data_IF_417461948105
#
_entry.id   IF_417461948105
#
_cell.length_a   1.000
_cell.length_b   1.000
_cell.length_c   1.000
_cell.angle_alpha   90.00
_cell.angle_beta   90.00
_cell.angle_gamma   90.00
#
_symmetry.space_group_name_H-M   'P 1'
#
loop_
_entity.id
_entity.type
_entity.pdbx_description
1 polymer ?
#
# COMPACT_ATOMS: atom_id res chain seq x y z
N UNK A 1 40.58 42.22 -15.05
CA UNK A 1 39.51 41.26 -15.14
C UNK A 1 38.65 40.67 -15.89
N UNK A 2 39.11 41.31 -17.58
CA UNK A 2 38.32 40.13 -18.90
C UNK A 2 38.75 39.21 -19.27
N UNK A 3 40.27 38.42 -18.96
CA UNK A 3 40.98 37.83 -19.29
C UNK A 3 41.05 36.07 -18.75
N UNK A 4 40.22 36.64 -17.53
CA UNK A 4 40.27 35.57 -16.70
C UNK A 4 39.03 35.11 -16.94
N UNK A 5 38.01 35.75 -17.34
CA UNK A 5 36.26 35.05 -17.43
C UNK A 5 35.86 34.36 -18.57
N UNK A 6 37.29 34.73 -19.56
CA UNK A 6 37.28 33.69 -20.68
C UNK A 6 37.90 32.42 -20.86
N UNK A 7 38.25 32.35 -20.07
CA UNK A 7 39.31 30.92 -19.79
C UNK A 7 38.64 30.01 -18.53
N UNK A 8 37.61 30.62 -18.06
CA UNK A 8 36.62 30.10 -16.94
C UNK A 8 35.62 29.49 -17.84
N UNK A 9 35.33 30.03 -19.09
CA UNK A 9 33.83 29.13 -19.48
C UNK A 9 33.91 27.84 -20.42
N UNK A 10 35.04 27.50 -21.24
CA UNK A 10 35.06 26.24 -21.44
C UNK A 10 35.55 24.99 -20.19
N UNK A 11 35.98 25.56 -19.33
CA UNK A 11 36.08 24.46 -17.93
C UNK A 11 34.58 24.66 -17.22
N UNK A 12 34.18 25.84 -17.15
CA UNK A 12 32.70 25.73 -16.59
C UNK A 12 31.52 24.38 -17.34
N UNK A 13 32.21 24.64 -19.05
CA UNK A 13 30.77 23.84 -19.82
C UNK A 13 31.55 22.14 -19.49
N UNK A 14 32.66 21.71 -19.47
CA UNK A 14 33.20 20.91 -19.30
C UNK A 14 33.00 20.34 -17.78
N UNK A 15 33.18 20.82 -16.61
CA UNK A 15 32.43 20.78 -15.26
C UNK A 15 30.60 20.39 -15.43
N UNK A 16 30.20 21.06 -16.31
CA UNK A 16 28.95 20.83 -16.61
C UNK A 16 28.16 19.57 -17.29
N UNK A 17 29.12 19.50 -18.16
CA UNK A 17 29.06 18.20 -18.94
C UNK A 17 29.48 16.91 -18.35
N UNK A 18 30.59 16.76 -17.63
CA UNK A 18 30.68 15.65 -16.75
C UNK A 18 29.66 15.66 -15.51
N UNK A 19 29.39 16.84 -14.57
CA UNK A 19 28.30 16.57 -13.62
C UNK A 19 27.07 16.03 -14.28
N UNK A 20 26.30 16.52 -15.77
CA UNK A 20 25.44 16.10 -16.05
C UNK A 20 25.58 14.33 -16.79
N UNK A 21 26.97 14.02 -16.98
CA UNK A 21 27.01 12.74 -17.16
C UNK A 21 27.33 11.58 -15.66
N UNK A 22 27.88 12.03 -15.26
CA UNK A 22 27.78 11.72 -13.58
C UNK A 22 26.16 11.46 -13.44
N UNK A 23 25.39 12.43 -13.53
CA UNK A 23 23.94 12.53 -13.03
C UNK A 23 23.52 11.43 -14.13
N UNK A 24 23.27 11.55 -15.17
CA UNK A 24 23.19 10.34 -15.99
C UNK A 24 23.00 9.25 -16.22
N UNK A 25 24.09 9.02 -15.55
CA UNK A 25 25.02 7.06 -15.16
C UNK A 25 24.21 6.81 -14.25
N UNK A 26 24.02 7.84 -12.99
CA UNK A 26 23.18 7.41 -11.58
C UNK A 26 22.14 7.34 -11.75
N UNK A 27 21.21 8.22 -12.84
CA UNK A 27 19.90 7.77 -12.88
C UNK A 27 19.60 6.50 -14.26
N UNK A 28 20.37 5.99 -14.56
CA UNK A 28 20.68 4.90 -15.90
C UNK A 28 20.80 3.66 -14.62
N UNK A 29 21.68 3.56 -13.71
CA UNK A 29 22.09 2.79 -12.97
C UNK A 29 20.57 2.88 -11.62
N UNK A 30 19.99 3.66 -11.26
CA UNK A 30 18.70 3.70 -10.36
C UNK A 30 17.68 2.80 -11.51
N UNK A 31 17.24 3.69 -12.53
CA UNK A 31 16.59 2.75 -13.46
C UNK A 31 16.70 1.32 -13.56
N UNK A 32 17.68 1.30 -13.74
CA UNK A 32 18.28 -0.60 -14.26
C UNK A 32 17.81 -1.50 -12.88
N UNK A 33 18.34 -1.00 -11.25
CA UNK A 33 18.34 -1.27 -10.45
C UNK A 33 16.93 -1.66 -10.02
N UNK A 34 15.71 -0.44 -9.95
CA UNK A 34 14.19 -0.81 -10.11
C UNK A 34 13.89 -1.47 -11.44
N UNK A 35 14.32 -1.73 -12.14
CA UNK A 35 13.53 -2.43 -13.65
C UNK A 35 14.08 -4.39 -12.81
N UNK A 36 15.61 -4.84 -12.13
CA UNK A 36 16.12 -5.72 -11.95
C UNK A 36 15.31 -6.14 -10.85
N UNK A 37 14.90 -5.38 -9.86
CA UNK A 37 14.43 -5.75 -9.07
C UNK A 37 12.75 -5.78 -8.73
N UNK A 38 12.19 -5.35 -10.25
CA UNK A 38 10.76 -5.04 -10.79
C UNK A 38 10.30 -3.86 -9.60
N UNK A 39 9.58 -3.28 -10.88
CA UNK A 39 8.11 -2.85 -9.87
C UNK A 39 7.66 -2.97 -9.14
N UNK A 40 7.37 -4.75 -8.65
CA UNK A 40 6.96 -5.23 -7.86
C UNK A 40 8.09 -6.18 -6.92
N UNK A 41 9.28 -6.03 -6.19
CA UNK A 41 9.88 -6.70 -5.26
C UNK A 41 9.44 -6.49 -4.10
N UNK A 42 8.66 -5.28 -3.86
CA UNK A 42 7.84 -5.29 -2.51
C UNK A 42 6.86 -5.48 -2.48
N UNK A 43 6.83 -6.00 -4.05
CA UNK A 43 4.95 -6.85 -3.78
C UNK A 43 4.69 -7.78 -3.46
N UNK A 44 3.71 -7.81 -2.04
CA UNK A 44 3.50 -8.70 -1.59
C UNK A 44 2.60 -10.04 -2.29
N UNK A 45 2.31 -11.15 -1.67
CA UNK A 45 1.70 -12.31 -2.45
C UNK A 45 -0.30 -12.18 -1.80
N UNK A 46 -0.29 -11.19 -2.79
CA UNK A 46 -2.37 -10.84 -1.90
C UNK A 46 -2.83 -12.09 -2.36
N UNK A 47 -2.83 -13.00 -3.25
CA UNK A 47 -3.30 -13.82 -3.65
C UNK A 47 -3.60 -14.85 -2.60
N UNK A 48 -2.05 -14.78 -1.70
CA UNK A 48 -2.10 -15.64 -0.43
C UNK A 48 -3.17 -15.02 0.64
N UNK A 49 -3.13 -13.79 0.60
CA UNK A 49 -3.94 -13.23 1.39
C UNK A 49 -5.17 -12.92 1.06
N UNK A 50 -5.88 -13.59 0.23
CA UNK A 50 -7.17 -13.69 -0.38
C UNK A 50 -7.56 -15.24 -0.27
N UNK A 51 -6.51 -16.38 -0.59
CA UNK A 51 -7.20 -17.08 0.35
C UNK A 51 -7.01 -17.37 1.85
N UNK A 52 -5.84 -17.00 2.51
CA UNK A 52 -6.52 -16.97 3.97
C UNK A 52 -7.78 -16.21 4.59
N UNK A 53 -8.34 -15.21 3.62
CA UNK A 53 -9.35 -14.64 4.15
C UNK A 53 -10.86 -15.49 3.54
N UNK A 54 -10.53 -16.09 2.35
CA UNK A 54 -11.33 -17.10 1.88
C UNK A 54 -12.19 -18.09 3.09
N UNK A 55 -10.81 -18.66 3.43
CA UNK A 55 -11.13 -19.73 3.78
C UNK A 55 -11.01 -19.64 5.52
N UNK A 56 -11.18 -18.76 5.92
CA UNK A 56 -11.69 -18.23 7.31
C UNK A 56 -12.60 -17.35 7.52
N UNK A 57 -13.07 -16.42 6.30
CA UNK A 57 -14.69 -15.57 6.37
C UNK A 57 -15.89 -16.37 5.86
N UNK A 58 -17.24 -16.97 6.26
CA UNK A 58 -17.50 -17.47 5.38
C UNK A 58 -19.37 -16.74 6.07
N UNK A 59 -20.17 -15.76 5.76
CA UNK A 59 -19.94 -15.13 3.86
C UNK A 59 -18.53 -14.31 4.32
N UNK A 60 -17.71 -13.51 3.39
CA UNK A 60 -16.62 -12.41 3.66
C UNK A 60 -17.53 -11.12 3.59
N UNK A 61 -17.54 -11.11 4.89
CA UNK A 61 -17.84 -9.56 5.22
C UNK A 61 -17.31 -7.83 4.10
N UNK A 62 -18.31 -6.98 4.44
CA UNK A 62 -17.38 -5.84 3.73
C UNK A 62 -15.96 -5.57 3.95
N UNK A 63 -15.13 -5.47 3.02
CA UNK A 63 -13.81 -5.35 3.20
C UNK A 63 -13.41 -4.14 3.02
N UNK A 64 -12.53 -3.29 3.90
CA UNK A 64 -12.16 -2.19 3.96
C UNK A 64 -10.28 -2.04 4.33
N UNK A 65 -9.44 -0.80 3.87
CA UNK A 65 -8.49 -1.13 4.16
C UNK A 65 -7.81 -0.08 3.43
N UNK A 66 -6.18 0.26 3.62
CA UNK A 66 -5.36 1.40 2.69
C UNK A 66 -5.51 0.17 1.20
N UNK A 67 -5.54 1.25 0.34
CA UNK A 67 -5.57 1.21 -1.31
C UNK A 67 -4.41 -0.56 -1.81
N UNK A 68 -3.56 -0.28 -1.31
CA UNK A 68 -2.41 -1.56 -1.79
C UNK A 68 -3.08 -2.05 -1.65
N UNK A 69 -3.91 -2.99 -0.28
CA UNK A 69 -4.39 -4.21 -0.20
C UNK A 69 -5.76 -4.62 -0.63
N UNK A 70 -6.42 -3.35 -0.59
CA UNK A 70 -7.95 -3.77 -1.16
C UNK A 70 -8.31 -3.25 -2.80
N UNK A 71 -7.84 -2.76 -3.29
CA UNK A 71 -7.13 -2.81 -5.00
C UNK A 71 -6.50 -3.58 -5.04
N UNK A 72 -5.33 -4.43 -4.93
CA UNK A 72 -5.02 -5.56 -5.09
C UNK A 72 -6.10 -6.86 -4.90
N UNK A 73 -6.47 -7.17 -3.62
CA UNK A 73 -7.34 -8.07 -3.47
C UNK A 73 -8.75 -7.89 -4.47
N UNK A 74 -9.25 -6.71 -4.38
CA UNK A 74 -10.25 -6.49 -5.90
C UNK A 74 -10.46 -7.40 -7.03
N UNK A 75 -8.94 -7.27 -7.72
CA UNK A 75 -8.41 -7.53 -8.91
C UNK A 75 -8.02 -9.65 -8.59
N UNK A 76 -7.64 -10.23 -7.49
CA UNK A 76 -7.96 -11.25 -7.32
C UNK A 76 -9.19 -12.06 -7.22
N UNK A 77 -9.97 -11.46 -6.45
CA UNK A 77 -11.70 -12.00 -5.95
C UNK A 77 -12.71 -10.63 -6.21
N UNK A 78 -12.79 -10.71 -7.80
CA UNK A 78 -13.54 -9.26 -8.27
C UNK A 78 -14.84 -9.77 -7.52
N UNK A 79 -15.66 -10.82 -7.40
CA UNK A 79 -16.43 -11.29 -6.23
C UNK A 79 -17.21 -10.81 -5.15
N UNK A 80 -16.16 -10.34 -4.46
CA UNK A 80 -15.98 -9.96 -3.16
C UNK A 80 -16.66 -8.00 -3.16
N UNK A 81 -17.01 -7.86 -1.87
CA UNK A 81 -17.35 -6.66 -1.80
C UNK A 81 -16.15 -5.81 -1.20
N UNK A 82 -15.84 -4.25 -1.63
CA UNK A 82 -14.95 -3.27 -1.33
C UNK A 82 -15.21 -2.29 -0.92
N UNK A 83 -14.81 -1.43 0.17
CA UNK A 83 -14.81 -0.01 0.63
C UNK A 83 -14.16 0.66 -0.76
N UNK A 84 -14.46 1.79 -1.40
CA UNK A 84 -13.30 2.63 -2.19
C UNK A 84 -12.52 3.13 -1.24
N UNK A 85 -11.62 3.81 -1.85
CA UNK A 85 -10.47 4.37 -1.58
C UNK A 85 -10.27 5.89 -0.99
N UNK A 86 -11.97 6.55 -1.58
CA UNK A 86 -12.14 7.39 -0.94
C UNK A 86 -13.31 7.38 -0.06
N UNK A 87 -13.58 8.67 0.93
CA UNK A 87 -14.59 8.87 1.59
C UNK A 87 -16.14 8.56 0.66
N UNK A 88 -17.13 8.11 1.57
CA UNK A 88 -18.27 7.28 1.28
C UNK A 88 -18.97 7.23 2.59
N UNK A 89 -20.53 7.04 2.25
CA UNK A 89 -21.36 6.47 3.19
C UNK A 89 -22.27 4.89 3.31
N UNK A 90 -20.87 4.39 2.89
CA UNK A 90 -20.79 2.88 2.61
C UNK A 90 -21.29 2.34 3.70
N UNK A 91 -20.73 2.89 5.07
CA UNK A 91 -21.03 2.09 6.22
C UNK A 91 -21.57 3.05 7.32
N UNK A 92 -22.79 4.05 6.65
CA UNK A 92 -24.13 4.68 7.10
C UNK A 92 -24.84 3.86 8.47
N UNK A 93 -24.56 2.33 8.29
CA UNK A 93 -25.75 1.78 9.38
C UNK A 93 -25.04 0.57 9.81
N UNK A 94 -25.17 0.02 10.25
CA UNK A 94 -25.01 -1.47 11.31
C UNK A 94 -24.49 -2.56 9.91
N UNK A 95 -23.83 -3.49 10.68
CA UNK A 95 -22.98 -4.41 9.73
C UNK A 95 -21.68 -5.01 10.08
N UNK A 96 -21.24 -5.65 9.29
CA UNK A 96 -19.75 -6.01 9.70
C UNK A 96 -18.44 -5.89 8.61
N UNK A 97 -17.54 -5.41 8.78
CA UNK A 97 -16.59 -4.99 7.90
C UNK A 97 -15.22 -5.54 8.32
N UNK A 98 -14.77 -6.01 7.38
CA UNK A 98 -13.61 -6.68 7.76
C UNK A 98 -12.14 -5.67 7.35
N UNK A 99 -11.65 -5.11 7.97
CA UNK A 99 -10.44 -4.00 7.87
C UNK A 99 -9.24 -4.57 7.58
N UNK A 100 -8.39 -4.47 6.85
CA UNK A 100 -7.07 -5.54 6.23
C UNK A 100 -5.98 -4.49 5.85
N UNK A 101 -4.73 -4.36 6.64
CA UNK A 101 -3.82 -3.82 7.22
C UNK A 101 -3.89 -2.57 7.75
N UNK A 102 -5.26 -2.32 8.29
CA UNK A 102 -4.92 -1.14 9.31
C UNK A 102 -4.84 -1.40 10.54
N UNK A 103 -3.89 -0.39 11.06
CA UNK A 103 -3.56 -0.75 12.95
C UNK A 103 -4.45 -0.98 14.01
N UNK A 104 -4.60 -2.73 14.81
CA UNK A 104 -5.62 -2.52 15.85
C UNK A 104 -5.82 -1.86 16.45
N UNK A 105 -5.11 -0.21 16.61
CA UNK A 105 -5.44 0.64 17.93
C UNK A 105 -7.07 1.32 17.27
N UNK A 106 -8.01 1.59 18.57
CA UNK A 106 -9.27 2.06 18.82
C UNK A 106 -8.87 3.66 17.74
N UNK A 107 -8.10 4.05 17.70
CA UNK A 107 -8.17 5.88 16.71
C UNK A 107 -8.19 4.94 15.23
N UNK A 108 -7.36 4.29 14.75
CA UNK A 108 -6.94 3.90 13.50
C UNK A 108 -8.45 3.12 12.89
N UNK A 109 -8.86 2.27 13.70
CA UNK A 109 -10.43 1.76 13.47
C UNK A 109 -11.42 2.34 12.94
N UNK A 110 -12.02 2.82 14.55
CA UNK A 110 -12.35 4.05 14.08
C UNK A 110 -12.41 5.52 13.37
N UNK A 111 -11.51 5.51 12.83
CA UNK A 111 -11.09 6.40 11.57
C UNK A 111 -11.33 5.93 10.59
N UNK A 112 -10.64 4.72 10.22
CA UNK A 112 -10.85 3.86 9.17
C UNK A 112 -12.65 3.90 8.86
N UNK A 113 -13.56 3.60 9.82
CA UNK A 113 -14.91 3.08 9.57
C UNK A 113 -15.64 4.60 9.30
N UNK A 114 -14.91 5.71 9.93
CA UNK A 114 -15.43 7.54 9.64
C UNK A 114 -15.17 7.66 9.10
N UNK A 115 -14.11 7.68 7.94
CA UNK A 115 -14.42 7.87 6.65
C UNK A 115 -14.69 7.12 5.43
N UNK A 116 -16.03 6.10 6.29
CA UNK A 116 -17.03 5.60 5.27
C UNK A 116 -18.50 6.14 5.88
N UNK A 117 -18.44 6.76 6.99
CA UNK A 117 -19.59 7.53 7.31
C UNK A 117 -20.52 6.49 8.44
N UNK A 118 -19.49 5.80 9.19
CA UNK A 118 -20.04 5.48 10.36
C UNK A 118 -19.77 6.14 11.58
N UNK A 119 -20.59 6.58 12.37
CA UNK A 119 -20.63 7.30 13.29
C UNK A 119 -20.85 7.01 14.80
N UNK A 120 -21.32 5.36 14.72
CA UNK A 120 -21.80 4.94 16.43
C UNK A 120 -20.77 4.41 16.60
N UNK A 121 -20.77 3.37 17.59
CA UNK A 121 -20.44 2.18 18.35
C UNK A 121 -19.09 1.31 17.44
N UNK A 122 -18.25 0.37 18.02
CA UNK A 122 -17.91 -0.34 16.92
C UNK A 122 -17.02 -1.80 18.27
N UNK A 123 -17.03 -2.53 17.85
CA UNK A 123 -17.06 -3.47 18.36
C UNK A 123 -16.17 -5.00 17.76
N UNK A 124 -14.98 -4.80 18.05
CA UNK A 124 -14.00 -6.06 17.95
C UNK A 124 -14.25 -6.94 17.70
N UNK A 125 -14.76 -8.21 16.59
CA UNK A 125 -14.84 -9.12 16.52
C UNK A 125 -13.84 -10.30 16.81
N UNK A 126 -13.14 -9.92 16.20
CA UNK A 126 -11.98 -10.83 16.29
C UNK A 126 -10.98 -10.00 15.39
N UNK A 127 -9.28 -10.41 15.70
CA UNK A 127 -8.23 -10.02 15.30
C UNK A 127 -6.90 -10.92 15.10
N UNK A 128 -6.59 -10.99 13.79
CA UNK A 128 -5.53 -11.85 13.36
C UNK A 128 -4.46 -11.08 12.29
N UNK A 129 -3.23 -11.47 12.75
CA UNK A 129 -2.18 -11.58 11.69
C UNK A 129 -1.57 -12.42 10.48
N UNK A 130 -1.66 -12.02 9.33
CA UNK A 130 -1.55 -12.98 7.79
C UNK A 130 0.04 -12.51 7.54
N UNK A 131 0.97 -13.84 7.88
CA UNK A 131 1.86 -13.06 7.52
C UNK A 131 2.32 -13.52 5.87
N UNK A 132 2.53 -12.87 5.19
CA UNK A 132 2.87 -12.70 3.27
C UNK A 132 3.86 -12.76 3.17
N UNK A 133 4.35 -13.49 2.14
CA UNK A 133 5.58 -13.30 1.69
C UNK A 133 5.68 -12.36 0.43
N UNK A 134 6.92 -11.82 0.45
CA UNK A 134 6.82 -10.99 -1.07
C UNK A 134 7.00 -11.87 -2.10
N UNK A 135 6.15 -11.33 -3.14
CA UNK A 135 6.37 -12.00 -4.35
C UNK A 135 8.03 -12.77 -4.83
N UNK A 136 8.96 -11.90 -5.10
CA UNK A 136 10.18 -12.16 -5.33
C UNK A 136 11.21 -12.42 -4.43
N UNK A 137 10.37 -12.03 -3.31
CA UNK A 137 11.79 -12.60 -2.18
C UNK A 137 10.73 -13.65 -1.25
N UNK A 138 10.78 -14.98 -1.64
CA UNK A 138 9.89 -15.62 -0.28
C UNK A 138 10.32 -16.01 0.94
N UNK A 139 11.54 -15.36 1.36
CA UNK A 139 12.17 -15.52 2.55
C UNK A 139 11.73 -14.19 3.82
N UNK A 140 11.36 -13.25 2.86
CA UNK A 140 10.85 -11.90 3.20
C UNK A 140 9.73 -11.95 3.77
N UNK A 141 8.90 -11.73 4.97
CA UNK A 141 7.47 -11.81 5.26
C UNK A 141 7.06 -10.40 5.70
N UNK A 142 5.99 -10.25 5.59
CA UNK A 142 5.27 -8.78 6.33
C UNK A 142 4.05 -9.20 6.95
N UNK A 143 3.88 -9.11 8.25
CA UNK A 143 2.71 -9.07 8.85
C UNK A 143 1.73 -8.48 8.72
N UNK A 144 0.74 -8.75 8.49
CA UNK A 144 -0.78 -7.80 7.63
C UNK A 144 -1.75 -8.20 8.56
N UNK A 145 -2.36 -7.12 9.41
CA UNK A 145 -3.44 -6.63 10.71
C UNK A 145 -4.97 -7.53 9.63
N UNK A 146 -5.54 -8.62 10.32
CA UNK A 146 -7.11 -8.47 9.82
C UNK A 146 -7.72 -8.38 10.84
N UNK A 147 -8.33 -7.09 10.71
CA UNK A 147 -9.44 -7.04 11.97
C UNK A 147 -11.21 -7.13 11.56
N UNK A 148 -11.96 -7.92 12.22
CA UNK A 148 -13.54 -8.03 11.79
C UNK A 148 -14.04 -6.80 13.05
N UNK A 149 -14.90 -6.15 12.12
CA UNK A 149 -15.24 -5.32 13.27
C UNK A 149 -17.19 -5.72 13.17
N UNK A 150 -17.64 -5.26 13.78
CA UNK A 150 -19.16 -5.25 14.22
C UNK A 150 -19.67 -3.67 14.44
N UNK A 151 -20.47 -3.06 13.46
CA UNK A 151 -20.59 -2.16 13.25
C UNK A 151 -21.97 -1.54 14.12
N UNK A 152 -22.46 -1.01 15.48
CA UNK A 152 -23.31 -0.68 16.24
C UNK A 152 -23.80 0.85 15.87
N UNK A 153 -25.23 0.89 16.22
CA UNK A 153 -25.75 2.21 15.83
C UNK A 153 -25.22 3.09 16.86
#
# INVERSE_FOLDING_TARGET
MTLAVLRAMPEAKRGLAIAGAVIAVLLLAAIADLRLRGAGSDSLRIDMLADIIAAEEEPVPLIGGPHYYTGNLALHRPDWRYLPPYQTDALAGTGEVLLVGTPNTPDALARAVAEHGHTGGLRVLSTREALLSYRFEENETRSVTLTRLELLP
#
